data_IF_777291714846
#
_entry.id   IF_777291714846
#
_cell.length_a   1.000
_cell.length_b   1.000
_cell.length_c   1.000
_cell.angle_alpha   90.00
_cell.angle_beta   90.00
_cell.angle_gamma   90.00
#
_symmetry.space_group_name_H-M   'P 1'
#
loop_
_entity.id
_entity.type
_entity.pdbx_description
1 polymer ?
#
# COMPACT_ATOMS: atom_id res chain seq x y z
N UNK A 1 60.63 6.01 -34.32
CA UNK A 1 60.51 4.47 -33.41
C UNK A 1 59.50 4.97 -32.36
N UNK A 2 58.34 5.83 -31.99
CA UNK A 2 57.61 5.95 -31.00
C UNK A 2 56.52 5.01 -30.25
N UNK A 3 57.47 4.90 -29.11
CA UNK A 3 56.19 3.70 -27.98
C UNK A 3 55.00 4.34 -27.42
N UNK A 4 54.00 4.50 -28.03
CA UNK A 4 52.71 4.55 -27.83
C UNK A 4 52.56 3.82 -26.36
N UNK A 5 52.08 4.54 -25.49
CA UNK A 5 51.93 4.09 -23.83
C UNK A 5 50.47 4.07 -24.02
N UNK A 6 49.64 3.33 -23.87
CA UNK A 6 47.95 2.91 -23.59
C UNK A 6 47.74 3.14 -22.29
N UNK A 7 47.50 4.12 -21.56
CA UNK A 7 46.85 4.13 -20.52
C UNK A 7 45.74 3.83 -20.49
N UNK A 8 45.00 2.59 -20.35
CA UNK A 8 43.87 2.43 -19.69
C UNK A 8 43.43 2.68 -18.92
N UNK A 9 42.44 3.90 -18.56
CA UNK A 9 41.74 4.67 -17.57
C UNK A 9 40.94 3.45 -16.79
N UNK A 10 41.13 2.78 -15.94
CA UNK A 10 39.78 2.33 -14.78
C UNK A 10 38.71 3.28 -14.41
N UNK A 11 38.19 3.98 -15.34
CA UNK A 11 36.51 4.45 -15.03
C UNK A 11 35.64 3.62 -13.33
N UNK A 12 36.61 4.05 -12.55
CA UNK A 12 35.68 3.22 -11.23
C UNK A 12 34.21 4.31 -11.44
N UNK A 13 32.76 3.55 -11.75
CA UNK A 13 31.76 4.40 -11.68
C UNK A 13 31.73 3.81 -10.04
N UNK A 14 31.51 4.96 -9.57
CA UNK A 14 31.52 5.25 -8.38
C UNK A 14 29.37 4.89 -8.13
N UNK A 15 29.36 3.62 -7.82
CA UNK A 15 27.48 3.05 -7.95
C UNK A 15 27.08 4.10 -6.21
N UNK A 16 26.72 5.60 -7.12
CA UNK A 16 25.94 6.43 -5.84
C UNK A 16 25.37 5.20 -5.37
N UNK A 17 25.17 4.53 -3.83
CA UNK A 17 24.01 4.16 -3.25
C UNK A 17 23.06 4.71 -3.36
N UNK A 18 21.95 4.60 -4.10
CA UNK A 18 21.00 5.15 -3.78
C UNK A 18 20.40 4.80 -2.39
N UNK A 19 20.01 5.94 -1.70
CA UNK A 19 19.65 5.89 -0.63
C UNK A 19 18.62 5.09 -0.46
N UNK A 20 18.32 3.64 -0.01
CA UNK A 20 17.19 2.60 0.16
C UNK A 20 16.31 3.61 0.83
N UNK A 21 14.62 3.59 0.69
CA UNK A 21 13.86 4.00 1.19
C UNK A 21 13.55 2.98 2.52
N UNK A 22 13.15 3.74 3.29
CA UNK A 22 12.81 3.15 4.79
C UNK A 22 11.77 2.87 4.90
N UNK A 23 10.88 1.77 4.68
CA UNK A 23 9.57 1.60 4.58
C UNK A 23 9.21 0.82 6.01
N UNK A 24 7.97 1.26 6.82
CA UNK A 24 7.41 0.89 7.90
C UNK A 24 6.36 -0.01 7.63
N UNK A 25 5.80 -0.96 7.88
CA UNK A 25 4.98 -2.27 7.92
C UNK A 25 4.33 -2.07 9.17
N UNK A 26 3.08 -1.34 9.67
CA UNK A 26 2.37 -1.54 10.65
C UNK A 26 1.93 -2.76 10.50
N UNK A 27 2.04 -3.95 11.47
CA UNK A 27 1.13 -5.39 11.71
C UNK A 27 0.37 -5.37 12.36
N UNK A 28 -1.04 -5.47 11.69
CA UNK A 28 -1.94 -5.96 12.34
C UNK A 28 -2.57 -7.38 12.62
N UNK A 29 -1.39 -8.21 12.99
CA UNK A 29 -1.31 -9.33 13.35
C UNK A 29 -1.94 -10.43 12.04
N UNK A 30 -1.60 -9.73 10.97
CA UNK A 30 -1.72 -11.01 9.48
C UNK A 30 -0.88 -11.60 9.06
N UNK A 31 -1.31 -12.84 8.86
CA UNK A 31 -0.49 -13.65 8.08
C UNK A 31 0.51 -13.30 6.60
N UNK A 32 -0.28 -12.53 6.24
CA UNK A 32 -0.15 -11.85 5.04
C UNK A 32 1.07 -10.66 5.20
N UNK A 33 1.11 -10.05 6.09
CA UNK A 33 1.60 -9.30 6.20
C UNK A 33 3.38 -9.61 5.85
N UNK A 34 4.02 -10.80 6.01
CA UNK A 34 5.55 -11.35 5.98
C UNK A 34 5.59 -11.06 4.37
N UNK A 35 4.97 -11.37 3.43
CA UNK A 35 4.18 -11.90 1.60
C UNK A 35 4.76 -10.17 1.45
N UNK A 36 3.46 -9.40 1.98
CA UNK A 36 3.79 -7.65 1.86
C UNK A 36 5.46 -7.07 1.76
N UNK A 37 5.82 -7.77 3.63
CA UNK A 37 7.44 -7.45 3.56
C UNK A 37 8.07 -8.08 2.49
N UNK A 38 7.96 -9.40 2.07
CA UNK A 38 9.06 -10.00 1.03
C UNK A 38 9.00 -8.86 -0.54
N UNK A 39 7.58 -8.65 -0.60
CA UNK A 39 7.41 -8.10 -2.10
C UNK A 39 7.92 -6.58 -2.13
N UNK A 40 7.89 -5.95 -0.66
CA UNK A 40 8.57 -4.34 -0.71
C UNK A 40 9.92 -5.11 -0.52
N UNK A 41 10.62 -5.73 -0.14
CA UNK A 41 12.12 -6.28 0.25
C UNK A 41 12.38 -6.94 -1.46
N UNK A 42 12.12 -7.55 -2.27
CA UNK A 42 12.24 -7.69 -3.61
C UNK A 42 12.01 -6.40 -4.44
N UNK A 43 11.33 -5.73 -3.87
CA UNK A 43 11.68 -3.95 -4.73
C UNK A 43 12.48 -3.05 -4.37
N UNK A 44 12.96 -3.37 -3.34
CA UNK A 44 14.64 -2.95 -3.25
C UNK A 44 14.19 -1.94 -1.57
N UNK A 45 12.90 -1.72 -1.06
CA UNK A 45 12.97 -1.09 -0.06
C UNK A 45 13.87 -1.76 1.31
N UNK A 46 14.21 -0.88 2.13
CA UNK A 46 14.27 -1.09 3.30
C UNK A 46 13.23 -1.06 4.48
N UNK A 47 12.34 -2.53 4.78
CA UNK A 47 11.08 -2.70 5.23
C UNK A 47 11.81 -3.41 6.51
N UNK A 48 11.18 -2.05 7.91
CA UNK A 48 10.69 -2.65 8.78
C UNK A 48 9.55 -3.28 9.48
N UNK A 49 9.19 -4.34 10.04
CA UNK A 49 7.29 -4.85 10.52
C UNK A 49 7.57 -4.28 12.15
N UNK A 50 6.25 -3.60 12.40
CA UNK A 50 5.92 -3.46 14.34
C UNK A 50 4.44 -3.49 14.17
N UNK A 51 4.57 -4.62 15.48
CA UNK A 51 2.77 -4.63 15.78
C UNK A 51 2.46 -3.37 16.00
N UNK A 52 0.67 -3.21 15.71
CA UNK A 52 -0.06 -2.03 15.80
C UNK A 52 -0.31 -1.40 16.96
N UNK A 53 0.57 -2.38 17.99
CA UNK A 53 0.19 -2.47 19.53
C UNK A 53 1.63 -2.08 20.05
N UNK A 54 3.01 -2.16 19.57
CA UNK A 54 4.17 -2.28 20.37
C UNK A 54 4.94 -1.34 19.57
N UNK A 55 5.32 0.11 19.26
CA UNK A 55 5.60 1.11 18.94
C UNK A 55 5.37 2.20 19.80
N UNK A 56 6.10 3.43 19.64
CA UNK A 56 5.48 5.02 19.75
C UNK A 56 5.67 5.49 18.84
N UNK A 57 4.80 6.35 18.77
CA UNK A 57 4.02 6.90 17.59
C UNK A 57 5.56 7.68 17.03
N UNK A 58 6.26 8.17 18.03
CA UNK A 58 7.59 8.83 16.94
C UNK A 58 8.60 8.37 16.79
N UNK A 59 8.61 6.68 17.13
CA UNK A 59 9.62 5.96 16.50
C UNK A 59 9.19 5.99 14.99
N UNK A 60 7.78 6.09 13.96
CA UNK A 60 7.74 6.10 13.34
C UNK A 60 8.64 7.38 12.22
N UNK A 61 8.77 8.61 12.71
CA UNK A 61 9.57 9.97 12.44
C UNK A 61 10.51 9.25 11.86
N UNK A 62 11.07 7.97 11.97
CA UNK A 62 12.89 7.49 11.06
C UNK A 62 12.56 7.13 9.31
N UNK A 63 11.22 6.68 9.20
CA UNK A 63 11.12 6.27 7.74
C UNK A 63 10.23 6.95 6.51
N UNK A 64 10.97 6.66 5.76
CA UNK A 64 9.94 7.78 4.70
C UNK A 64 8.68 7.36 3.87
N UNK A 65 8.45 5.92 4.01
CA UNK A 65 6.93 5.55 4.20
C UNK A 65 6.23 4.79 4.83
N UNK A 66 4.97 4.44 4.91
CA UNK A 66 4.45 3.88 5.84
C UNK A 66 3.08 2.84 5.19
N UNK A 67 3.26 1.54 5.48
CA UNK A 67 2.35 0.51 4.89
C UNK A 67 1.46 0.05 6.01
N UNK A 68 0.23 0.09 5.88
CA UNK A 68 -0.67 -0.60 7.05
C UNK A 68 -1.29 -2.02 6.15
N UNK A 69 -0.73 -2.65 7.04
CA UNK A 69 -1.08 -4.19 6.50
C UNK A 69 -2.80 -4.31 6.63
N UNK A 70 -2.91 -5.49 5.88
CA UNK A 70 -4.16 -6.35 6.09
C UNK A 70 -4.21 -6.69 7.78
N UNK A 71 -5.39 -7.27 8.16
CA UNK A 71 -5.53 -7.34 9.41
C UNK A 71 -7.18 -8.19 9.91
N UNK A 72 -7.31 -9.09 11.15
CA UNK A 72 -8.92 -9.58 11.71
C UNK A 72 -9.62 -8.22 12.17
N UNK A 73 -10.72 -8.57 11.67
CA UNK A 73 -11.68 -7.81 12.81
C UNK A 73 -12.14 -6.05 12.09
N UNK A 74 -11.96 -5.13 12.76
CA UNK A 74 -12.42 -3.47 12.38
C UNK A 74 -11.19 -3.03 12.51
N UNK A 75 -11.15 -1.70 12.27
CA UNK A 75 -9.85 -0.54 12.32
C UNK A 75 -10.03 -0.16 13.75
N UNK A 76 -10.71 0.04 14.04
CA UNK A 76 -11.17 0.88 15.61
C UNK A 76 -10.60 -0.37 16.46
N UNK A 77 -10.74 -2.08 16.23
CA UNK A 77 -9.95 -2.34 17.07
C UNK A 77 -8.57 -3.00 17.00
N UNK A 78 -7.42 -2.53 15.77
CA UNK A 78 -6.77 -2.80 15.52
C UNK A 78 -5.76 -1.75 16.41
N UNK A 79 -5.61 -1.94 17.69
CA UNK A 79 -4.60 -0.90 18.20
C UNK A 79 -4.25 0.35 17.77
N UNK A 80 -2.92 0.75 17.42
CA UNK A 80 -2.89 2.49 17.47
C UNK A 80 -3.20 3.27 15.58
N UNK A 81 -3.77 1.52 14.82
CA UNK A 81 -3.66 1.69 12.97
C UNK A 81 -4.52 3.27 12.98
N UNK A 82 -5.50 3.61 13.42
CA UNK A 82 -6.59 4.91 13.24
C UNK A 82 -5.23 6.30 13.54
N UNK A 83 -4.90 5.82 14.84
CA UNK A 83 -4.07 7.43 15.16
C UNK A 83 -2.94 7.23 14.27
N UNK A 84 -2.07 6.12 14.18
CA UNK A 84 -1.06 6.30 12.86
C UNK A 84 -1.24 7.21 11.87
N UNK A 85 -2.55 6.74 10.92
CA UNK A 85 -3.13 7.87 9.81
C UNK A 85 -3.33 9.02 10.75
N UNK A 86 -3.87 9.35 11.39
CA UNK A 86 -4.49 10.50 12.05
C UNK A 86 -3.11 11.51 12.11
N UNK A 87 -1.87 10.87 12.92
CA UNK A 87 -0.69 11.19 13.22
C UNK A 87 0.04 12.23 12.11
N UNK A 88 0.29 10.61 10.70
CA UNK A 88 1.34 11.16 9.34
C UNK A 88 0.78 11.55 8.67
N UNK A 89 -0.74 11.96 8.34
CA UNK A 89 -1.83 12.46 7.18
C UNK A 89 -0.95 13.71 7.04
N UNK A 90 -0.71 13.86 5.73
CA UNK A 90 0.15 15.42 4.92
C UNK A 90 1.71 14.97 5.54
N UNK A 91 1.86 14.06 6.06
CA UNK A 91 3.20 14.18 6.23
C UNK A 91 4.62 13.10 5.59
N UNK A 92 3.75 12.17 5.59
CA UNK A 92 4.55 10.86 5.29
C UNK A 92 3.10 10.09 4.05
N UNK A 93 3.87 9.54 2.99
CA UNK A 93 3.24 8.74 2.09
C UNK A 93 2.31 7.07 2.77
N UNK A 94 1.56 7.32 2.68
CA UNK A 94 0.48 5.66 3.24
C UNK A 94 0.02 5.50 2.01
N UNK A 95 -0.05 3.85 2.63
CA UNK A 95 -0.77 3.02 2.00
C UNK A 95 -1.38 1.21 2.61
N UNK A 96 -2.45 1.89 2.20
CA UNK A 96 -3.36 0.59 3.52
C UNK A 96 -3.85 -0.57 2.58
N UNK A 97 -4.03 -1.85 3.22
CA UNK A 97 -4.31 -3.44 2.59
C UNK A 97 -5.16 -3.51 2.85
N UNK A 98 -6.42 -4.05 2.18
CA UNK A 98 -7.47 -4.63 2.73
C UNK A 98 -7.99 -3.54 4.38
N UNK A 99 -7.64 -4.40 5.46
CA UNK A 99 -7.95 -3.56 6.86
C UNK A 99 -7.53 -1.94 6.90
N UNK A 100 -6.07 -2.06 6.28
CA UNK A 100 -5.48 -0.51 6.48
C UNK A 100 -6.32 0.38 5.29
N UNK A 101 -6.91 -0.13 4.47
CA UNK A 101 -7.57 0.70 3.22
C UNK A 101 -8.82 1.29 3.90
N UNK A 102 -9.55 0.10 5.00
CA UNK A 102 -11.04 0.36 5.39
C UNK A 102 -10.28 1.59 7.08
N UNK A 103 -8.93 1.56 7.27
CA UNK A 103 -8.53 2.33 8.22
C UNK A 103 -8.15 3.75 7.75
N UNK A 104 -8.17 3.84 6.43
CA UNK A 104 -8.22 5.28 5.62
C UNK A 104 -9.48 5.32 5.67
N UNK A 105 -10.05 4.87 5.15
CA UNK A 105 -11.67 4.78 4.66
C UNK A 105 -12.59 5.86 6.18
N UNK A 106 -12.39 4.87 7.57
CA UNK A 106 -12.95 5.27 8.91
C UNK A 106 -12.32 7.01 9.44
N UNK A 107 -10.83 6.65 8.81
CA UNK A 107 -10.42 8.24 9.69
C UNK A 107 -10.66 9.24 9.08
N UNK A 108 -11.25 8.99 7.71
CA UNK A 108 -11.67 10.76 6.79
C UNK A 108 -13.15 10.69 6.94
N UNK A 109 -14.13 9.31 7.55
CA UNK A 109 -15.14 9.84 7.76
C UNK A 109 -16.38 8.90 6.93
N UNK A 110 -15.80 7.77 6.17
CA UNK A 110 -16.43 7.09 5.51
C UNK A 110 -16.74 6.17 6.90
N UNK A 111 -17.92 5.24 6.30
CA UNK A 111 -18.38 3.95 7.04
C UNK A 111 -18.14 2.81 6.83
N UNK A 112 -17.84 1.62 7.49
CA UNK A 112 -17.79 0.31 6.84
C UNK A 112 -18.84 -0.29 7.07
N UNK A 113 -18.85 -1.24 6.30
CA UNK A 113 -20.37 -2.60 6.36
C UNK A 113 -19.50 -3.68 6.15
N UNK A 114 -20.36 -4.79 6.52
CA UNK A 114 -20.34 -6.30 6.69
C UNK A 114 -20.76 -6.60 5.74
N UNK A 115 -20.59 -7.18 4.24
CA UNK A 115 -20.86 -7.78 3.48
C UNK A 115 -21.92 -9.27 3.78
N UNK A 116 -22.84 -9.55 3.36
CA UNK A 116 -23.17 -10.81 3.41
C UNK A 116 -22.99 -12.05 3.36
N UNK A 117 -21.51 -11.88 2.10
CA UNK A 117 -20.59 -12.92 1.30
C UNK A 117 -19.27 -12.29 2.17
N UNK A 118 -18.64 -14.06 2.37
CA UNK A 118 -17.43 -13.46 2.77
C UNK A 118 -16.36 -13.89 1.45
N UNK A 119 -15.42 -13.34 1.34
CA UNK A 119 -14.48 -13.17 -0.20
C UNK A 119 -13.16 -13.80 1.20
N UNK A 120 -12.76 -15.28 0.45
CA UNK A 120 -11.64 -15.57 1.45
C UNK A 120 -10.94 -16.68 -0.01
N UNK A 121 -9.78 -15.97 -0.35
CA UNK A 121 -8.96 -16.72 -1.51
C UNK A 121 -9.96 -16.25 -2.71
N UNK A 122 -10.50 -15.10 -3.34
CA UNK A 122 -11.74 -15.50 -4.35
C UNK A 122 -10.76 -14.14 -5.37
N UNK A 123 -10.68 -14.72 -6.78
CA UNK A 123 -10.32 -13.70 -7.64
C UNK A 123 -11.17 -13.29 -8.33
N UNK A 124 -11.31 -11.52 -8.69
CA UNK A 124 -12.88 -11.11 -9.34
C UNK A 124 -11.65 -9.96 -9.71
N UNK A 125 -12.71 -9.44 -11.37
CA UNK A 125 -12.45 -8.55 -11.99
C UNK A 125 -12.34 -7.24 -10.90
N UNK A 126 -11.83 -6.20 -11.70
CA UNK A 126 -12.47 -4.74 -11.34
C UNK A 126 -11.74 -3.66 -11.92
N UNK A 127 -12.59 -2.70 -12.32
CA UNK A 127 -12.36 -1.08 -12.91
C UNK A 127 -11.11 -0.32 -12.57
N UNK A 128 -10.43 -0.21 -12.68
CA UNK A 128 -9.51 1.33 -12.06
C UNK A 128 -10.54 2.41 -12.75
N UNK A 129 -10.23 3.63 -11.72
CA UNK A 129 -11.09 5.00 -12.09
C UNK A 129 -10.14 5.85 -12.13
N UNK A 130 -10.12 6.85 -12.75
CA UNK A 130 -9.40 7.96 -12.58
C UNK A 130 -7.84 8.17 -13.04
N UNK A 131 -7.29 9.07 -12.35
CA UNK A 131 -5.30 8.48 -12.34
C UNK A 131 -4.65 8.61 -11.29
N UNK A 132 -5.05 7.30 -10.81
CA UNK A 132 -4.19 7.17 -9.33
C UNK A 132 -2.95 6.16 -9.72
N UNK A 133 -1.62 6.98 -9.23
CA UNK A 133 -0.27 6.67 -9.82
C UNK A 133 0.05 5.20 -9.42
N UNK A 134 -0.92 4.71 -8.06
CA UNK A 134 -0.68 3.35 -8.22
C UNK A 134 -0.53 2.27 -9.27
N UNK A 135 -1.70 2.74 -10.07
CA UNK A 135 -2.36 1.85 -11.10
C UNK A 135 -1.47 1.91 -12.66
N UNK A 136 -0.29 3.17 -12.51
CA UNK A 136 0.09 3.37 -13.39
C UNK A 136 0.86 2.57 -14.49
N UNK A 137 0.58 2.38 -15.64
CA UNK A 137 1.18 1.53 -16.64
C UNK A 137 0.17 -0.26 -16.40
N UNK A 138 -0.82 -0.21 -15.92
CA UNK A 138 -1.82 -1.58 -15.97
C UNK A 138 -2.87 -0.82 -16.66
N UNK A 139 -3.53 -2.17 -16.75
CA UNK A 139 -4.60 -1.88 -17.94
C UNK A 139 -6.10 -1.53 -17.28
N UNK A 140 -6.80 -1.01 -17.50
CA UNK A 140 -8.10 -0.13 -17.05
C UNK A 140 -8.58 -1.60 -16.17
N UNK A 141 -8.74 -2.99 -16.71
CA UNK A 141 -9.29 -3.94 -15.54
C UNK A 141 -8.06 -4.80 -15.19
N UNK A 142 -8.08 -4.71 -13.78
CA UNK A 142 -7.05 -5.48 -13.23
C UNK A 142 -7.89 -6.65 -12.35
N UNK A 143 -7.04 -8.06 -12.12
CA UNK A 143 -7.39 -9.04 -11.50
C UNK A 143 -7.31 -8.56 -9.87
N UNK A 144 -8.27 -9.11 -8.73
CA UNK A 144 -7.84 -8.35 -7.51
C UNK A 144 -8.32 -9.86 -6.94
N UNK A 145 -7.46 -10.21 -5.67
CA UNK A 145 -7.20 -10.98 -4.76
C UNK A 145 -7.82 -10.68 -3.42
N UNK A 146 -9.30 -11.20 -3.27
CA UNK A 146 -9.79 -10.57 -2.16
C UNK A 146 -10.29 -11.54 -0.77
N UNK A 147 -9.76 -11.03 0.12
CA UNK A 147 -9.78 -11.84 1.22
C UNK A 147 -10.51 -10.79 2.54
N UNK A 148 -12.10 -10.52 2.51
CA UNK A 148 -12.60 -9.43 3.30
C UNK A 148 -14.06 -9.86 3.54
N UNK A 149 -14.68 -9.63 4.57
CA UNK A 149 -16.18 -9.60 4.66
C UNK A 149 -16.59 -8.37 4.66
N UNK A 150 -15.66 -7.18 5.65
CA UNK A 150 -15.97 -5.72 5.38
C UNK A 150 -15.64 -4.52 4.34
N UNK A 151 -16.29 -3.86 4.18
CA UNK A 151 -15.59 -2.87 2.93
C UNK A 151 -16.11 -1.57 3.43
N UNK A 152 -15.16 -0.52 2.79
CA UNK A 152 -16.08 1.02 2.55
C UNK A 152 -17.26 1.43 2.66
N UNK A 153 -17.91 1.93 2.51
CA UNK A 153 -19.56 1.83 2.34
C UNK A 153 -19.46 3.11 1.29
N UNK A 154 -20.05 2.59 -0.24
CA UNK A 154 -20.19 3.54 -1.15
C UNK A 154 -20.85 4.63 -1.07
N UNK A 155 -21.85 4.78 -0.28
CA UNK A 155 -23.07 6.12 0.06
C UNK A 155 -22.04 6.92 1.23
N UNK A 156 -21.42 6.59 1.72
CA UNK A 156 -21.05 7.52 2.94
C UNK A 156 -19.20 7.77 2.56
N UNK A 157 -19.04 8.09 1.12
CA UNK A 157 -17.69 8.38 0.46
C UNK A 157 -17.80 9.92 1.17
N UNK A 158 -16.37 10.25 1.89
CA UNK A 158 -16.19 11.81 1.78
C UNK A 158 -15.53 12.42 0.90
N UNK A 159 -15.73 13.66 0.29
CA UNK A 159 -15.21 15.19 -0.22
C UNK A 159 -13.96 14.64 -0.43
N UNK A 160 -12.85 14.49 0.56
CA UNK A 160 -11.94 14.58 0.52
C UNK A 160 -10.90 13.22 0.05
N UNK A 161 -11.47 12.30 0.07
CA UNK A 161 -11.48 10.96 -0.62
C UNK A 161 -11.57 10.81 -2.25
N UNK A 162 -11.36 9.77 -3.03
CA UNK A 162 -11.60 9.49 -4.00
C UNK A 162 -11.69 8.25 -4.08
N UNK A 163 -12.48 7.50 -5.12
CA UNK A 163 -12.32 6.32 -4.97
C UNK A 163 -11.68 5.87 -6.53
N UNK A 164 -10.85 5.20 -6.41
CA UNK A 164 -9.81 4.87 -8.10
C UNK A 164 -9.95 3.46 -8.48
N UNK A 165 -10.70 2.16 -7.77
CA UNK A 165 -11.04 1.14 -8.39
C UNK A 165 -12.42 0.39 -7.54
N UNK A 166 -13.01 -0.21 -8.63
CA UNK A 166 -14.23 -0.89 -8.18
C UNK A 166 -14.21 -2.30 -9.08
N UNK A 167 -15.00 -2.90 -8.01
CA UNK A 167 -15.01 -4.11 -8.45
C UNK A 167 -16.22 -4.40 -8.86
N UNK A 168 -16.81 -5.31 -10.10
CA UNK A 168 -17.68 -5.70 -11.04
C UNK A 168 -19.12 -5.56 -10.10
N UNK A 169 -19.14 -5.89 -8.72
CA UNK A 169 -20.30 -6.04 -7.63
C UNK A 169 -20.39 -5.02 -7.61
N UNK A 170 -19.51 -3.83 -7.20
CA UNK A 170 -19.90 -2.56 -6.81
C UNK A 170 -19.35 -1.72 -6.06
N UNK A 171 -18.05 -2.95 -5.53
CA UNK A 171 -17.41 -2.58 -4.34
C UNK A 171 -16.19 -1.83 -4.29
N UNK A 172 -16.26 -0.54 -3.12
CA UNK A 172 -14.86 -0.01 -3.66
C UNK A 172 -13.40 -0.47 -2.87
N UNK A 173 -12.93 -0.54 -4.36
CA UNK A 173 -11.86 -1.69 -4.38
C UNK A 173 -9.94 -1.09 -4.30
N UNK A 174 -10.35 0.30 -4.60
CA UNK A 174 -9.32 1.17 -4.20
C UNK A 174 -9.54 2.73 -4.10
N UNK A 175 -8.82 3.44 -3.10
CA UNK A 175 -9.79 5.06 -2.74
C UNK A 175 -8.11 5.87 -2.52
N UNK A 176 -7.84 6.69 -3.10
CA UNK A 176 -6.97 7.97 -2.93
C UNK A 176 -7.47 8.76 -1.79
N UNK A 177 -6.42 9.56 -1.14
CA UNK A 177 -7.05 11.32 -0.46
C UNK A 177 -6.52 12.40 -1.75
N UNK A 178 -7.51 12.71 -1.61
CA UNK A 178 -7.14 14.45 -2.79
C UNK A 178 -6.02 15.04 -2.35
N UNK A 179 -5.26 15.37 -1.51
CA UNK A 179 -4.59 15.97 -1.14
C UNK A 179 -3.24 15.23 0.03
N UNK A 180 -3.26 14.42 0.06
CA UNK A 180 -2.73 14.06 0.86
C UNK A 180 -1.58 12.48 -0.16
N UNK A 181 -0.53 12.27 -0.12
CA UNK A 181 -0.40 10.93 -0.61
C UNK A 181 -0.67 9.91 0.20
N UNK A 182 -1.87 9.30 0.05
CA UNK A 182 -2.94 8.35 0.90
C UNK A 182 -3.38 7.61 -0.32
N UNK A 183 -3.34 6.49 -0.12
CA UNK A 183 -3.39 5.24 -0.72
C UNK A 183 -4.18 4.31 -0.31
N UNK A 184 -5.26 3.52 -0.44
CA UNK A 184 -6.06 2.09 0.09
C UNK A 184 -6.11 1.45 -0.62
N UNK A 185 -6.34 -0.15 -1.14
CA UNK A 185 -6.33 -0.86 -1.51
C UNK A 185 -7.52 -2.36 -0.87
N UNK A 186 -8.55 -2.43 -1.35
CA UNK A 186 -9.10 -3.48 -1.00
C UNK A 186 -8.84 -4.94 -0.81
N UNK A 187 -8.20 -4.91 -1.76
CA UNK A 187 -7.36 -6.87 -2.18
C UNK A 187 -6.15 -6.37 -1.83
N UNK A 188 -5.11 -8.03 -1.80
CA UNK A 188 -4.25 -7.88 -1.96
C UNK A 188 -3.19 -8.18 -2.33
N UNK A 189 -2.29 -7.40 -2.65
CA UNK A 189 -1.36 -7.03 -3.59
C UNK A 189 -0.26 -8.05 -3.51
N UNK A 190 -0.39 -9.06 -2.41
CA UNK A 190 1.00 -9.35 -1.96
C UNK A 190 0.47 -11.26 -2.63
N UNK A 191 -0.83 -11.19 -2.81
CA UNK A 191 -1.69 -12.80 -3.54
C UNK A 191 -0.95 -12.66 -4.32
N UNK A 192 -1.24 -13.87 -4.88
CA UNK A 192 -1.02 -14.62 -6.71
C UNK A 192 -2.02 -14.67 -7.01
N UNK A 193 -3.00 -14.01 -6.44
CA UNK A 193 -4.69 -13.76 -7.16
C UNK A 193 -4.83 -12.35 -7.68
N UNK A 194 -3.57 -11.62 -7.43
CA UNK A 194 -3.32 -10.06 -8.25
C UNK A 194 -1.96 -10.52 -8.32
N UNK A 195 -1.86 -10.58 -10.24
CA UNK A 195 -0.79 -10.43 -10.93
C UNK A 195 -0.24 -9.13 -10.97
N UNK A 196 -0.90 -8.17 -10.94
CA UNK A 196 -0.42 -6.79 -11.42
C UNK A 196 -0.10 -6.47 -10.03
N UNK A 197 -0.08 -7.06 -8.64
CA UNK A 197 -0.02 -6.62 -7.16
C UNK A 197 2.02 -5.80 -7.28
N UNK A 198 2.27 -6.94 -7.98
CA UNK A 198 4.01 -6.11 -7.95
C UNK A 198 4.05 -4.34 -8.43
N UNK A 199 3.61 -4.13 -9.36
CA UNK A 199 3.98 -2.68 -10.32
C UNK A 199 2.80 -1.96 -9.54
N UNK A 200 1.93 -1.93 -8.51
CA UNK A 200 1.24 -1.49 -7.51
C UNK A 200 2.07 -0.92 -6.57
N UNK A 201 2.83 -2.20 -6.17
CA UNK A 201 3.55 -1.96 -4.86
C UNK A 201 4.74 -0.84 -5.66
N UNK A 202 5.11 -1.21 -6.54
CA UNK A 202 6.61 -0.30 -7.07
C UNK A 202 5.85 1.34 -7.44
N UNK A 203 4.57 1.02 -7.71
CA UNK A 203 4.43 2.18 -8.30
C UNK A 203 4.07 3.16 -7.26
N UNK A 204 3.96 2.77 -6.03
CA UNK A 204 3.82 3.71 -4.97
C UNK A 204 5.13 3.97 -3.90
N UNK A 205 5.91 2.71 -4.34
CA UNK A 205 7.40 3.15 -3.81
C UNK A 205 8.36 4.58 -4.44
N UNK A 206 8.19 4.38 -6.14
CA UNK A 206 8.67 5.78 -6.92
C UNK A 206 8.03 6.68 -6.46
N UNK A 207 6.92 7.24 -6.42
CA UNK A 207 5.84 7.92 -6.07
C UNK A 207 6.11 9.19 -5.25
#
# INVERSE_FOLDING_TARGET
MAYEQLCGGFLYKQRIKQKQMKTVIIDNYDSFTYNLSHLLKELGAEVTVVRNDKFKMEDLESFDKIILSPGPGIPSEAGQLLDVIRTYAGKKPIFGVCLGHQAIGEVFGARLENLKDVYHGVQTEGTQLGNDYIFRGLPERVMMGRYHSWVVARDSMPDVLEVTAMSDDGEIMALRHRQYDIHGIQFHPESVLTPEGHTIINNFLKG
#
